data_IF_413956269825
#
_entry.id   IF_413956269825
#
_cell.length_a   1.000
_cell.length_b   1.000
_cell.length_c   1.000
_cell.angle_alpha   90.00
_cell.angle_beta   90.00
_cell.angle_gamma   90.00
#
_symmetry.space_group_name_H-M   'P 1'
#
loop_
_entity.id
_entity.type
_entity.pdbx_description
1 polymer ?
#
# COMPACT_ATOMS: atom_id res chain seq x y z
N UNK A 1 0.97 -2.14 19.35
CA UNK A 1 -0.26 -1.86 18.35
C UNK A 1 0.52 -2.09 17.20
N UNK A 2 1.30 -0.62 17.20
CA UNK A 2 2.11 -0.61 15.27
C UNK A 2 2.85 -1.46 14.74
N UNK A 3 3.19 -2.22 15.63
CA UNK A 3 3.98 -3.46 14.65
C UNK A 3 2.72 -4.62 14.16
N UNK A 4 1.66 -4.89 14.32
CA UNK A 4 0.71 -5.00 13.82
C UNK A 4 0.35 -4.78 12.31
N UNK A 5 -0.32 -3.43 12.36
CA UNK A 5 0.02 -2.90 11.24
C UNK A 5 0.83 -2.65 10.34
N UNK A 6 2.35 -2.14 10.55
CA UNK A 6 3.31 -2.28 9.54
C UNK A 6 3.40 -3.77 9.00
N UNK A 7 3.37 -4.77 9.55
CA UNK A 7 3.42 -6.04 9.13
C UNK A 7 2.37 -7.10 8.00
N UNK A 8 1.10 -6.41 8.59
CA UNK A 8 -0.41 -6.39 7.70
C UNK A 8 0.01 -5.39 6.50
N UNK A 9 0.35 -4.12 6.31
CA UNK A 9 0.93 -3.39 5.19
C UNK A 9 2.30 -3.85 4.62
N UNK A 10 2.80 -4.70 5.25
CA UNK A 10 3.95 -4.84 4.27
C UNK A 10 3.58 -5.99 3.49
N UNK A 11 2.57 -7.58 4.09
CA UNK A 11 1.88 -8.15 3.33
C UNK A 11 0.93 -7.70 1.93
N UNK A 12 0.10 -6.90 2.40
CA UNK A 12 -0.65 -6.67 1.67
C UNK A 12 0.31 -5.52 0.10
N UNK A 13 0.74 -4.99 0.87
CA UNK A 13 2.04 -3.85 -0.50
C UNK A 13 2.52 -4.82 -1.25
N UNK A 14 3.35 -6.83 -0.75
CA UNK A 14 4.10 -6.83 -1.68
C UNK A 14 3.03 -7.69 -2.53
N UNK A 15 1.72 -8.43 -2.12
CA UNK A 15 0.41 -8.51 -3.16
C UNK A 15 0.18 -7.24 -4.08
N UNK A 16 0.08 -6.55 -3.57
CA UNK A 16 -0.28 -5.06 -4.72
C UNK A 16 0.69 -4.97 -5.59
N UNK A 17 2.02 -5.32 -5.35
CA UNK A 17 2.97 -5.15 -6.51
C UNK A 17 3.11 -6.46 -7.36
N UNK A 18 2.91 -7.19 -6.37
CA UNK A 18 2.88 -8.99 -7.12
C UNK A 18 1.45 -8.79 -8.39
N UNK A 19 0.12 -8.40 -8.14
CA UNK A 19 -0.77 -7.88 -8.47
C UNK A 19 -0.43 -7.26 -10.18
N UNK A 20 -0.16 -6.10 -9.88
CA UNK A 20 0.50 -4.89 -10.78
C UNK A 20 1.50 -5.50 -11.76
N UNK A 21 2.54 -6.08 -11.51
CA UNK A 21 3.19 -7.19 -12.30
C UNK A 21 2.21 -7.93 -13.25
N UNK A 22 1.27 -8.93 -12.50
CA UNK A 22 0.89 -9.48 -13.23
C UNK A 22 -0.45 -8.86 -14.26
N UNK A 23 -1.02 -8.01 -14.52
CA UNK A 23 -1.16 -6.91 -15.18
C UNK A 23 -0.72 -6.55 -16.39
N UNK A 24 0.51 -6.64 -16.32
CA UNK A 24 1.37 -5.89 -16.71
C UNK A 24 1.63 -4.69 -17.65
N UNK A 25 1.47 -4.15 -15.88
CA UNK A 25 1.74 -2.73 -16.30
C UNK A 25 3.19 -1.78 -16.32
N UNK A 26 3.19 -0.97 -17.10
CA UNK A 26 4.45 -0.66 -17.15
C UNK A 26 5.48 -0.76 -16.09
N UNK A 27 7.11 -0.47 -15.58
CA UNK A 27 7.51 -0.61 -14.79
C UNK A 27 7.49 1.47 -13.77
N UNK A 28 7.64 2.03 -14.60
CA UNK A 28 7.06 3.47 -14.19
C UNK A 28 5.66 4.01 -13.63
N UNK A 29 4.69 2.86 -14.01
CA UNK A 29 3.22 3.27 -13.60
C UNK A 29 3.71 2.45 -12.10
N UNK A 30 4.18 1.18 -11.98
CA UNK A 30 4.29 0.32 -10.95
C UNK A 30 4.85 1.00 -9.56
N UNK A 31 6.36 1.68 -9.76
CA UNK A 31 6.87 2.80 -9.23
C UNK A 31 5.82 3.83 -8.50
N UNK A 32 5.27 4.31 -9.62
CA UNK A 32 4.12 5.80 -9.05
C UNK A 32 3.35 5.01 -8.13
N UNK A 33 2.74 4.33 -8.30
CA UNK A 33 1.18 3.44 -7.41
C UNK A 33 2.15 2.83 -5.92
N UNK A 34 3.59 2.70 -6.25
CA UNK A 34 3.65 1.83 -5.23
C UNK A 34 4.44 3.11 -4.48
N UNK A 35 5.12 3.90 -4.75
CA UNK A 35 5.16 4.99 -3.84
C UNK A 35 4.03 6.24 -3.20
N UNK A 36 2.85 6.10 -4.08
CA UNK A 36 1.42 6.65 -3.74
C UNK A 36 1.12 5.60 -2.25
N UNK A 37 0.62 4.29 -2.43
CA UNK A 37 0.61 3.36 -1.28
C UNK A 37 1.47 3.60 -0.30
N UNK A 38 3.09 3.56 -0.21
CA UNK A 38 4.09 4.20 1.28
C UNK A 38 3.64 5.36 1.34
N UNK A 39 3.23 6.16 0.82
CA UNK A 39 2.96 7.45 1.24
C UNK A 39 1.93 7.83 1.82
N UNK A 40 1.16 6.98 1.43
CA UNK A 40 -0.46 7.18 2.36
C UNK A 40 -0.02 6.26 3.52
N UNK A 41 -0.05 4.81 3.29
CA UNK A 41 0.21 4.35 4.79
C UNK A 41 1.03 4.82 5.87
N UNK A 42 2.13 5.30 4.97
CA UNK A 42 2.90 6.45 6.40
C UNK A 42 2.26 7.42 7.35
N UNK A 43 1.32 8.06 6.66
CA UNK A 43 0.23 9.07 6.74
C UNK A 43 -0.94 8.67 7.67
N UNK A 44 -0.90 7.60 7.67
CA UNK A 44 -2.41 6.93 8.77
C UNK A 44 -1.81 5.72 9.52
N UNK A 45 -0.71 5.54 9.66
CA UNK A 45 0.02 4.99 10.76
C UNK A 45 -0.07 2.95 10.42
N UNK A 46 -0.20 3.07 8.89
CA UNK A 46 -0.17 1.87 8.24
C UNK A 46 -1.73 0.55 7.95
N UNK A 47 -2.35 1.44 8.78
CA UNK A 47 -3.93 0.92 9.52
C UNK A 47 -5.08 1.49 8.12
N UNK A 48 -4.19 0.99 6.88
CA UNK A 48 -5.34 1.50 5.49
C UNK A 48 -6.32 0.17 5.82
N UNK A 49 -6.81 -0.05 6.46
CA UNK A 49 -8.05 -1.14 6.67
C UNK A 49 -9.30 -0.38 7.32
N UNK A 50 -9.06 0.36 7.81
CA UNK A 50 -9.81 1.35 8.22
C UNK A 50 -10.43 2.66 8.32
N UNK A 51 -9.84 3.06 7.39
CA UNK A 51 -10.55 4.41 6.44
C UNK A 51 -11.60 4.78 6.09
N UNK A 52 -12.04 6.33 6.61
CA UNK A 52 -13.13 6.85 6.60
C UNK A 52 -13.26 8.34 5.91
N UNK A 53 -14.19 8.63 5.46
CA UNK A 53 -14.05 10.08 4.89
C UNK A 53 -14.19 11.63 6.02
N UNK A 54 -13.46 11.96 5.47
CA UNK A 54 -13.66 13.08 6.60
C UNK A 54 -14.82 13.67 6.11
N UNK A 55 -15.21 13.88 7.98
CA UNK A 55 -16.87 14.51 7.87
C UNK A 55 -17.20 15.78 7.17
#
# INVERSE_FOLDING_TARGET
MKTSNEEDFKRDYKTHLKHLKLKGLQPSTIDAYARAIRRIGAHFDYRLDDLSEAQ
#
